data_IF_329547329042
#
_entry.id   IF_329547329042
#
_cell.length_a   1.000
_cell.length_b   1.000
_cell.length_c   1.000
_cell.angle_alpha   90.00
_cell.angle_beta   90.00
_cell.angle_gamma   90.00
#
_symmetry.space_group_name_H-M   'P 1'
#
loop_
_entity.id
_entity.type
_entity.pdbx_description
1 polymer ?
#
# COMPACT_ATOMS: atom_id res chain seq x y z
N UNK A 1 -4.78 6.67 -14.36
CA UNK A 1 -4.11 4.96 -13.75
C UNK A 1 -4.57 3.96 -13.38
N UNK A 2 -3.95 2.84 -13.84
CA UNK A 2 -4.55 1.74 -13.66
C UNK A 2 -3.36 0.87 -13.05
N UNK A 3 -3.42 -0.19 -12.34
CA UNK A 3 -2.40 -1.40 -11.53
C UNK A 3 -3.14 -2.71 -12.07
N UNK A 4 -1.30 -3.36 -12.58
CA UNK A 4 -1.78 -4.77 -13.66
C UNK A 4 -0.99 -5.36 -12.74
N UNK A 5 -1.59 -6.85 -12.88
CA UNK A 5 -0.24 -8.36 -11.99
C UNK A 5 -0.09 -8.59 -13.73
N UNK A 6 1.38 -9.14 -13.71
CA UNK A 6 2.23 -9.67 -14.62
C UNK A 6 2.53 -10.77 -13.90
N UNK A 7 2.44 -11.93 -14.59
CA UNK A 7 3.23 -13.06 -14.41
C UNK A 7 4.63 -13.00 -15.12
N UNK A 8 5.37 -13.37 -14.37
CA UNK A 8 6.78 -13.53 -15.00
C UNK A 8 7.16 -12.42 -15.76
N UNK A 9 7.36 -13.18 -17.44
CA UNK A 9 7.77 -11.54 -18.21
C UNK A 9 6.46 -12.04 -19.25
N UNK A 10 5.64 -12.23 -18.75
CA UNK A 10 4.09 -12.10 -20.45
C UNK A 10 3.74 -10.82 -20.60
N UNK A 11 3.84 -10.21 -21.51
CA UNK A 11 3.62 -9.36 -22.40
C UNK A 11 1.92 -8.43 -21.96
N UNK A 12 1.14 -9.58 -21.32
CA UNK A 12 0.19 -9.00 -21.06
C UNK A 12 0.16 -8.96 -19.51
N UNK A 13 -0.69 -7.93 -18.71
CA UNK A 13 -1.21 -8.24 -17.29
C UNK A 13 -2.66 -7.88 -16.80
N UNK A 14 -3.04 -8.81 -16.00
CA UNK A 14 -4.82 -8.82 -15.81
C UNK A 14 -4.43 -7.61 -14.79
N UNK A 15 -5.71 -6.63 -15.21
CA UNK A 15 -5.97 -5.53 -14.52
C UNK A 15 -6.51 -5.81 -13.44
N UNK A 16 -6.29 -4.93 -12.25
CA UNK A 16 -6.33 -5.54 -10.81
C UNK A 16 -7.06 -4.25 -10.80
N UNK A 17 -7.26 -2.78 -10.79
CA UNK A 17 -8.35 -1.75 -10.90
C UNK A 17 -7.94 -0.54 -11.80
N UNK A 18 -8.76 0.22 -11.71
CA UNK A 18 -8.09 2.21 -12.51
C UNK A 18 -8.53 2.36 -11.13
N UNK A 19 -7.52 3.54 -10.88
CA UNK A 19 -7.47 4.35 -9.57
C UNK A 19 -8.97 5.34 -9.50
N UNK A 20 -9.55 4.47 -7.93
CA UNK A 20 -10.72 5.01 -7.50
C UNK A 20 -10.59 6.84 -6.51
N UNK A 21 -9.83 6.49 -5.91
CA UNK A 21 -9.55 7.74 -4.92
C UNK A 21 -8.52 6.97 -3.62
N UNK A 22 -8.51 7.79 -2.45
CA UNK A 22 -7.50 8.15 -1.41
C UNK A 22 -8.81 6.95 -0.32
N UNK A 23 -8.33 6.15 0.41
CA UNK A 23 -9.11 5.49 1.63
C UNK A 23 -8.58 5.81 2.84
N UNK A 24 -9.16 6.34 3.77
CA UNK A 24 -8.84 6.37 5.31
C UNK A 24 -9.86 5.31 6.02
N UNK A 25 -8.74 4.70 6.20
CA UNK A 25 -9.32 3.15 7.25
C UNK A 25 -9.30 3.82 8.80
N UNK A 26 -10.70 4.20 9.67
CA UNK A 26 -10.89 4.34 10.45
C UNK A 26 -10.04 4.17 11.85
N UNK A 27 -9.86 4.97 12.23
CA UNK A 27 -8.95 4.65 14.07
C UNK A 27 -7.36 4.89 13.97
N UNK A 28 -6.85 6.07 13.87
CA UNK A 28 -5.38 6.18 13.45
C UNK A 28 -4.73 5.53 15.46
N UNK A 29 -4.07 4.86 15.49
CA UNK A 29 -3.17 4.08 16.92
C UNK A 29 -2.19 4.48 15.72
N UNK A 30 -1.88 5.71 15.92
CA UNK A 30 -0.08 6.04 16.19
C UNK A 30 0.93 5.64 16.91
N UNK A 31 0.54 4.97 17.35
CA UNK A 31 1.59 3.94 18.13
C UNK A 31 1.75 2.91 17.80
N UNK A 32 0.87 2.49 16.69
CA UNK A 32 1.16 0.68 16.06
C UNK A 32 1.81 0.84 14.51
N UNK A 33 1.69 2.03 14.00
CA UNK A 33 2.96 2.12 12.50
C UNK A 33 1.63 1.99 11.39
N UNK A 34 0.65 1.52 11.22
CA UNK A 34 -0.61 0.79 10.53
C UNK A 34 -1.70 1.75 10.56
N UNK A 35 -2.65 1.72 8.79
CA UNK A 35 -2.60 3.31 8.73
C UNK A 35 -4.21 3.73 8.46
N UNK A 36 -3.73 5.15 8.58
CA UNK A 36 -5.12 5.61 8.57
C UNK A 36 -5.67 6.43 7.02
N UNK A 37 -4.13 5.85 5.86
CA UNK A 37 -4.30 6.21 4.53
C UNK A 37 -4.03 5.18 3.55
N UNK A 38 -4.78 5.26 2.91
CA UNK A 38 -4.20 3.99 1.68
C UNK A 38 -5.01 4.81 -0.10
N UNK A 39 -4.93 3.92 -0.82
CA UNK A 39 -5.72 4.00 -2.21
C UNK A 39 -6.95 2.49 -2.28
N UNK A 40 -7.60 2.95 -3.29
CA UNK A 40 -8.63 2.25 -3.70
C UNK A 40 -8.28 2.14 -5.31
N UNK A 41 -8.06 0.67 -5.79
CA UNK A 41 -8.48 0.50 -7.14
C UNK A 41 -9.33 -0.48 -7.49
N UNK A 42 -10.23 0.35 -8.33
CA UNK A 42 -11.66 -0.89 -8.66
C UNK A 42 -12.03 -0.70 -9.97
N UNK A 43 -12.71 -1.59 -10.46
CA UNK A 43 -13.08 -1.96 -11.76
C UNK A 43 -12.39 -2.63 -13.03
N UNK A 44 -11.72 -3.13 -11.92
CA UNK A 44 -10.73 -4.07 -13.01
C UNK A 44 -11.48 -5.23 -14.09
N UNK A 45 -10.50 -5.45 -14.38
CA UNK A 45 -10.79 -6.95 -15.85
C UNK A 45 -11.98 -7.57 -14.76
N UNK A 46 -12.68 -8.10 -16.01
CA UNK A 46 -13.89 -9.36 -15.02
C UNK A 46 -12.87 -10.67 -14.49
N UNK A 47 -13.24 -11.41 -13.43
CA UNK A 47 -13.05 -11.91 -12.97
C UNK A 47 -14.02 -13.49 -13.38
N UNK A 48 -13.18 -14.17 -13.58
CA UNK A 48 -14.70 -15.56 -14.02
C UNK A 48 -15.84 -15.58 -12.62
N UNK A 49 -14.86 -16.20 -11.53
CA UNK A 49 -15.54 -16.55 -10.44
C UNK A 49 -15.73 -15.72 -8.94
N UNK A 50 -15.73 -14.49 -9.18
CA UNK A 50 -15.82 -13.47 -8.36
C UNK A 50 -16.17 -12.13 -9.25
N UNK A 51 -16.14 -10.92 -8.05
CA UNK A 51 -16.34 -9.41 -8.80
C UNK A 51 -15.47 -9.09 -9.86
N UNK A 52 -15.57 -7.59 -10.25
CA UNK A 52 -14.47 -7.11 -11.07
C UNK A 52 -13.49 -7.26 -10.35
N UNK A 53 -12.47 -7.69 -10.63
CA UNK A 53 -11.00 -7.18 -10.03
C UNK A 53 -11.21 -5.75 -9.32
N UNK A 54 -10.90 -5.71 -8.21
CA UNK A 54 -9.89 -4.54 -7.17
C UNK A 54 -8.73 -4.41 -6.04
N UNK A 55 -8.09 -3.78 -5.88
CA UNK A 55 -7.01 -3.94 -5.06
C UNK A 55 -7.48 -2.64 -4.01
N UNK A 56 -7.17 -2.90 -2.62
CA UNK A 56 -7.06 -1.62 -1.64
C UNK A 56 -5.58 -1.57 -1.64
N UNK A 57 -5.00 -0.42 -1.05
CA UNK A 57 -3.60 -0.19 -0.91
C UNK A 57 -3.46 0.20 0.37
N UNK A 58 -2.92 -0.29 1.48
CA UNK A 58 -2.50 0.36 2.69
C UNK A 58 -0.98 0.74 2.96
N UNK A 59 -1.06 2.17 3.00
CA UNK A 59 0.52 2.38 3.28
C UNK A 59 0.93 3.01 4.48
N UNK A 60 2.20 2.64 4.34
CA UNK A 60 3.47 2.62 5.60
C UNK A 60 4.77 3.39 5.44
N UNK A 61 4.75 4.00 6.49
CA UNK A 61 6.50 4.89 6.64
C UNK A 61 6.89 3.96 6.53
N UNK A 62 8.39 4.36 5.44
CA UNK A 62 9.31 3.67 4.68
C UNK A 62 10.34 4.45 4.06
N UNK A 63 11.76 4.26 4.59
CA UNK A 63 12.64 5.23 3.66
C UNK A 63 12.57 4.83 2.08
N UNK A 64 12.18 3.25 1.61
CA UNK A 64 12.55 3.39 -0.15
C UNK A 64 10.57 3.14 -0.40
N UNK A 65 10.58 3.35 -1.67
CA UNK A 65 9.31 2.47 -2.13
C UNK A 65 9.25 1.26 -2.29
N UNK A 66 8.68 0.77 -1.74
CA UNK A 66 8.54 -0.85 -1.95
C UNK A 66 6.90 -1.54 -1.51
N UNK A 67 6.88 -2.59 -1.88
CA UNK A 67 5.50 -3.61 -1.78
C UNK A 67 6.15 -4.49 -0.86
N UNK A 68 5.34 -4.06 0.10
CA UNK A 68 5.99 -5.70 1.87
C UNK A 68 5.11 -6.58 1.59
N UNK A 69 3.41 -6.92 1.45
CA UNK A 69 3.27 -7.76 1.56
C UNK A 69 1.51 -7.89 0.36
N UNK A 70 1.23 -8.24 -0.45
CA UNK A 70 0.40 -8.61 -1.47
C UNK A 70 -0.77 -9.69 -1.14
N UNK A 71 -1.54 -9.90 -1.07
CA UNK A 71 -2.82 -11.37 -0.81
C UNK A 71 -3.94 -10.51 -1.29
N UNK A 72 -4.46 -12.07 -1.79
CA UNK A 72 -5.93 -12.11 -2.50
C UNK A 72 -6.68 -12.64 -1.20
N UNK A 73 -7.48 -11.85 0.08
CA UNK A 73 -8.29 -12.20 0.98
C UNK A 73 -9.54 -13.01 0.51
N UNK A 74 -10.08 -12.09 -0.59
CA UNK A 74 -11.74 -12.53 -1.10
C UNK A 74 -11.27 -13.24 -2.68
N UNK A 75 -12.16 -14.48 -3.44
CA UNK A 75 -11.41 -14.14 -4.94
C UNK A 75 -11.73 -12.82 -5.87
N UNK A 76 -10.24 -12.43 -6.33
CA UNK A 76 -10.46 -11.47 -7.06
C UNK A 76 -10.74 -10.20 -6.46
N UNK A 77 -9.95 -9.78 -4.83
CA UNK A 77 -10.07 -8.68 -4.17
C UNK A 77 -8.87 -8.60 -3.58
N UNK A 78 -7.77 -8.03 -4.20
CA UNK A 78 -6.35 -7.48 -3.56
C UNK A 78 -6.24 -6.66 -2.47
N UNK A 79 -5.49 -7.17 -1.91
CA UNK A 79 -4.92 -6.15 -0.31
C UNK A 79 -2.89 -6.19 -0.54
N UNK A 80 -2.68 -4.99 -0.46
CA UNK A 80 -1.36 -4.61 -0.22
C UNK A 80 -0.99 -3.44 0.64
N UNK A 81 0.11 -4.01 1.10
CA UNK A 81 0.93 -2.95 2.12
C UNK A 81 2.36 -2.60 1.27
N UNK A 82 2.32 -1.39 1.14
CA UNK A 82 3.36 -0.70 0.51
C UNK A 82 3.94 0.44 0.99
N UNK A 83 5.07 0.46 1.55
CA UNK A 83 6.09 1.00 2.00
C UNK A 83 6.30 2.44 1.21
N UNK A 84 6.35 3.84 1.71
CA UNK A 84 6.82 4.69 0.92
C UNK A 84 6.79 5.91 1.77
N UNK A 85 8.16 7.23 1.68
CA UNK A 85 8.45 8.25 2.33
C UNK A 85 7.05 8.87 2.73
N UNK A 86 6.40 9.14 1.35
CA UNK A 86 5.01 10.02 1.38
C UNK A 86 4.21 9.66 2.47
N UNK A 87 4.13 8.15 3.25
CA UNK A 87 3.65 7.78 4.04
C UNK A 87 4.29 8.38 5.81
N UNK A 88 5.13 9.45 5.58
CA UNK A 88 5.91 9.39 6.70
C UNK A 88 5.39 10.96 7.36
N UNK A 89 5.42 11.08 8.73
CA UNK A 89 5.02 12.62 9.24
C UNK A 89 6.24 12.69 9.80
N UNK A 90 6.57 13.87 9.81
CA UNK A 90 7.38 14.75 10.22
C UNK A 90 7.79 14.29 11.98
N UNK A 91 6.82 14.49 12.88
CA UNK A 91 6.73 13.73 13.91
C UNK A 91 7.85 12.35 13.86
N UNK A 92 7.76 11.64 12.90
CA UNK A 92 8.38 10.19 13.10
C UNK A 92 9.75 10.51 12.89
N UNK A 93 10.14 11.29 12.03
CA UNK A 93 11.71 11.93 11.71
C UNK A 93 12.40 12.48 13.46
N UNK A 94 11.25 12.90 14.45
CA UNK A 94 11.89 13.31 15.93
C UNK A 94 12.08 12.26 16.46
N UNK A 95 11.43 10.86 16.92
CA UNK A 95 11.70 9.99 17.27
C UNK A 95 12.45 9.47 17.03
N UNK A 96 12.66 8.80 15.54
CA UNK A 96 13.95 8.48 15.05
C UNK A 96 15.26 9.07 15.47
N UNK A 97 15.51 10.27 15.43
CA UNK A 97 16.98 11.23 16.12
C UNK A 97 17.23 11.43 17.89
N UNK A 98 16.19 10.34 18.32
CA UNK A 98 16.48 10.35 19.60
C UNK A 98 17.23 8.24 20.15
N UNK A 99 17.33 7.90 18.71
CA UNK A 99 18.11 7.03 19.09
C UNK A 99 19.20 6.92 18.50
N UNK A 100 19.47 7.66 17.65
CA UNK A 100 21.19 7.65 16.87
C UNK A 100 22.20 8.49 18.28
N UNK A 101 23.25 7.58 18.38
CA UNK A 101 23.97 7.81 19.12
C UNK A 101 24.35 9.24 19.11
N UNK A 102 24.81 10.17 20.03
CA UNK A 102 25.16 11.40 19.42
C UNK A 102 26.97 11.29 19.65
N UNK A 103 27.80 11.41 18.79
CA UNK A 103 29.24 11.48 18.53
C UNK A 103 29.38 12.33 19.27
N UNK A 104 30.28 11.89 20.71
CA UNK A 104 30.86 13.43 21.32
C UNK A 104 32.21 13.91 20.34
N UNK A 105 32.45 14.94 19.78
CA UNK A 105 33.00 15.87 20.00
C UNK A 105 34.47 15.67 20.79
#
# INVERSE_FOLDING_TARGET
>A
PCVLQKEGSERHGTRLGRWEGYVEDGETDVSKGHPGRGFLFSHGERCYNGPKRSLRVSLRCGLEEKILEVDEPNVCEYTMLFATPAACHVGHAQGLQLELPVDPE
#
